data_IF_454063523431
#
_entry.id   IF_454063523431
#
_cell.length_a   1.000
_cell.length_b   1.000
_cell.length_c   1.000
_cell.angle_alpha   90.00
_cell.angle_beta   90.00
_cell.angle_gamma   90.00
#
_symmetry.space_group_name_H-M   'P 1'
#
loop_
_entity.id
_entity.type
_entity.pdbx_description
1 polymer ?
#
# COMPACT_ATOMS: atom_id res chain seq x y z
N UNK A 1 12.77 1.94 12.01
CA UNK A 1 13.14 0.98 11.36
C UNK A 1 11.99 0.27 10.32
N UNK A 2 11.15 0.26 9.57
CA UNK A 2 10.20 -0.93 9.11
C UNK A 2 10.84 -1.53 7.80
N UNK A 3 10.54 -2.81 8.10
CA UNK A 3 10.85 -3.77 7.33
C UNK A 3 9.26 -4.30 6.56
N UNK A 4 10.07 -5.08 5.66
CA UNK A 4 8.83 -5.82 4.81
C UNK A 4 9.62 -6.40 3.47
N UNK A 5 8.79 -6.80 2.53
CA UNK A 5 8.83 -7.53 1.36
C UNK A 5 9.07 -6.57 0.51
N UNK A 6 10.17 -5.96 -0.45
CA UNK A 6 9.97 -4.83 -1.47
C UNK A 6 9.23 -5.41 -2.97
N UNK A 7 7.89 -4.53 -3.40
CA UNK A 7 7.56 -5.00 -4.32
C UNK A 7 7.38 -3.91 -5.24
N UNK A 8 6.78 -3.97 -6.48
CA UNK A 8 6.21 -2.51 -7.06
C UNK A 8 5.25 -2.71 -7.97
N UNK A 9 4.64 -1.39 -7.84
CA UNK A 9 3.23 -0.80 -8.65
C UNK A 9 3.77 -0.36 -10.10
N UNK A 10 3.58 -0.87 -11.39
CA UNK A 10 3.84 -0.34 -12.90
C UNK A 10 2.47 0.54 -13.42
N UNK A 11 1.51 0.38 -12.20
CA UNK A 11 0.36 1.90 -12.38
C UNK A 11 0.52 3.00 -12.49
N UNK A 12 0.06 3.50 -13.83
CA UNK A 12 0.08 5.00 -13.96
C UNK A 12 -0.34 5.85 -13.39
N UNK A 13 -1.80 5.63 -12.89
CA UNK A 13 -2.60 6.21 -11.84
C UNK A 13 -2.94 5.18 -10.45
N UNK A 14 -3.96 5.46 -9.79
CA UNK A 14 -4.31 4.76 -8.27
C UNK A 14 -3.31 4.15 -7.44
N UNK A 15 -2.43 5.80 -7.40
CA UNK A 15 -1.89 4.90 -5.92
C UNK A 15 -2.31 4.58 -4.73
N UNK A 16 -3.16 5.34 -4.34
CA UNK A 16 -4.16 5.41 -3.03
C UNK A 16 -4.50 4.07 -3.13
N UNK A 17 -5.44 3.34 -4.08
CA UNK A 17 -5.97 2.51 -4.23
C UNK A 17 -4.92 1.21 -3.99
N UNK A 18 -3.58 1.60 -4.91
CA UNK A 18 -2.40 0.11 -4.32
C UNK A 18 -1.79 0.62 -2.70
N UNK A 19 -2.12 1.66 -2.64
CA UNK A 19 -1.74 1.72 -0.65
C UNK A 19 -2.61 1.03 0.18
N UNK A 20 -3.88 1.33 -0.47
CA UNK A 20 -4.74 0.89 0.69
C UNK A 20 -5.33 -0.68 0.17
N UNK A 21 -4.73 -1.32 -0.99
CA UNK A 21 -5.21 -2.63 -1.29
C UNK A 21 -4.94 -3.60 -0.32
N UNK A 22 -5.43 -4.72 0.30
CA UNK A 22 -5.03 -5.25 1.27
C UNK A 22 -3.65 -6.25 0.65
N UNK A 23 -3.47 -6.84 -0.56
CA UNK A 23 -2.68 -7.72 -1.41
C UNK A 23 -1.61 -6.92 -1.03
N UNK A 24 -1.22 -6.04 -0.67
CA UNK A 24 0.16 -5.25 -0.10
C UNK A 24 0.27 -5.02 1.50
N UNK A 25 -0.21 -5.79 1.81
CA UNK A 25 0.04 -6.17 3.36
C UNK A 25 1.32 -6.92 3.97
N UNK A 26 2.14 -6.08 4.56
CA UNK A 26 3.17 -6.06 5.20
C UNK A 26 4.19 -5.85 3.90
N UNK A 27 4.12 -5.62 2.76
CA UNK A 27 5.16 -4.74 1.79
C UNK A 27 5.63 -3.34 1.82
N UNK A 28 6.48 -3.24 1.33
CA UNK A 28 7.07 -2.04 0.72
C UNK A 28 6.93 -2.46 -0.69
N UNK A 29 5.73 -1.05 -0.64
CA UNK A 29 5.20 -0.65 -2.28
C UNK A 29 6.74 0.47 -2.98
N UNK A 30 7.10 0.35 -3.94
CA UNK A 30 7.75 0.95 -5.14
C UNK A 30 6.99 1.72 -5.79
N UNK A 31 6.50 2.64 -5.93
CA UNK A 31 5.57 3.23 -7.53
C UNK A 31 6.47 3.24 -8.45
N UNK A 32 6.92 2.54 -9.97
CA UNK A 32 7.43 3.15 -10.90
C UNK A 32 7.36 4.32 -11.32
N UNK A 33 6.15 4.65 -11.42
CA UNK A 33 5.34 6.22 -11.87
C UNK A 33 5.95 7.19 -11.27
N UNK A 34 6.87 8.84 -12.47
CA UNK A 34 7.51 9.14 -11.82
C UNK A 34 6.94 10.28 -10.64
N UNK A 35 5.99 10.73 -10.47
CA UNK A 35 5.41 11.52 -9.69
C UNK A 35 3.70 10.50 -9.21
N UNK A 36 3.92 10.75 -8.06
CA UNK A 36 2.46 9.93 -6.94
C UNK A 36 2.04 11.99 -6.25
N UNK A 37 1.24 11.41 -6.04
CA UNK A 37 0.39 12.50 -4.81
C UNK A 37 -0.39 13.92 -5.65
N UNK A 38 -0.09 13.94 -6.94
CA UNK A 38 -0.25 14.87 -7.90
C UNK A 38 -1.65 14.69 -7.53
N UNK A 39 -3.02 14.23 -7.52
CA UNK A 39 -4.33 14.37 -7.65
C UNK A 39 -5.38 14.06 -5.73
N UNK A 40 -3.94 13.68 -4.84
CA UNK A 40 -3.96 13.56 -3.53
C UNK A 40 -5.28 12.71 -3.05
N UNK A 41 -5.79 12.72 -1.91
CA UNK A 41 -6.34 11.28 -1.80
C UNK A 41 -7.98 12.02 -1.38
N UNK A 42 -8.47 10.75 -1.66
CA UNK A 42 -10.17 11.04 -1.37
C UNK A 42 -10.93 10.18 -0.49
N UNK A 43 -12.28 9.97 -0.33
CA UNK A 43 -13.19 9.03 0.30
C UNK A 43 -13.38 7.63 -0.70
N UNK A 44 -13.72 7.86 -1.85
CA UNK A 44 -14.24 7.02 -3.04
C UNK A 44 -13.02 5.87 -3.50
N UNK A 45 -11.65 5.93 -3.17
CA UNK A 45 -10.71 5.30 -3.70
C UNK A 45 -9.80 4.71 -2.52
N UNK A 46 -10.08 4.42 -1.82
CA UNK A 46 -9.88 3.31 -0.64
C UNK A 46 -10.51 2.10 -0.86
N UNK A 47 -9.37 1.23 -0.86
CA UNK A 47 -9.70 -0.25 -1.31
C UNK A 47 -10.20 -1.20 -0.19
N UNK A 48 -9.50 -0.20 1.19
CA UNK A 48 -9.76 -0.99 2.91
C UNK A 48 -9.70 0.05 3.65
N UNK A 49 -10.65 0.35 4.74
CA UNK A 49 -10.74 1.55 5.68
C UNK A 49 -9.20 1.79 6.41
N UNK A 50 -8.68 0.16 6.33
CA UNK A 50 -7.35 0.29 6.98
C UNK A 50 -5.91 -0.23 5.96
N UNK A 51 -5.05 0.73 5.74
CA UNK A 51 -4.10 0.54 4.71
C UNK A 51 -3.32 -0.70 5.69
N UNK A 52 -2.62 -1.55 5.11
CA UNK A 52 -1.74 -2.37 5.93
C UNK A 52 -0.26 -2.66 4.81
N UNK A 53 0.17 -1.30 3.99
CA UNK A 53 1.79 -1.86 3.19
C UNK A 53 2.13 -1.15 4.62
N UNK A 54 3.92 -1.99 4.76
CA UNK A 54 4.76 -1.20 5.35
C UNK A 54 5.42 0.12 5.06
N UNK A 55 5.57 0.31 3.70
CA UNK A 55 5.77 1.71 3.62
C UNK A 55 5.93 1.71 1.91
N UNK A 56 5.65 2.67 1.74
CA UNK A 56 6.09 3.94 0.34
C UNK A 56 7.51 4.36 -0.61
N UNK A 57 7.83 3.75 -1.69
CA UNK A 57 8.92 4.25 -2.46
C UNK A 57 8.39 5.27 -3.29
N UNK A 58 8.97 6.40 -3.97
CA UNK A 58 8.79 7.22 -5.03
C UNK A 58 9.56 7.58 -5.67
N UNK A 59 10.06 8.01 -6.64
CA UNK A 59 10.63 8.86 -7.03
C UNK A 59 10.58 10.22 -6.88
N UNK A 60 9.28 10.76 -6.90
CA UNK A 60 8.79 12.17 -6.45
C UNK A 60 7.65 12.04 -5.67
N UNK A 61 7.39 13.18 -4.98
CA UNK A 61 6.07 13.10 -3.37
C UNK A 61 5.53 14.38 -4.19
N UNK A 62 4.17 14.56 -4.81
CA UNK A 62 4.07 16.04 -5.27
C UNK A 62 3.67 16.72 -3.58
N UNK A 63 4.24 18.19 -3.99
CA UNK A 63 4.11 18.99 -3.28
C UNK A 63 2.60 19.62 -3.21
N UNK A 64 2.16 19.66 -3.81
CA UNK A 64 0.51 19.99 -4.12
C UNK A 64 -0.19 19.05 -4.34
N UNK A 65 -1.30 18.84 -3.98
CA UNK A 65 -2.26 17.81 -5.16
C UNK A 65 -3.40 18.80 -6.04
N UNK A 66 -3.60 18.79 -7.17
CA UNK A 66 -4.57 19.70 -8.25
C UNK A 66 -5.53 18.11 -8.85
N UNK A 67 -6.84 18.46 -7.98
CA UNK A 67 -7.67 17.50 -8.40
C UNK A 67 -8.84 18.02 -7.93
N UNK A 68 -10.17 17.90 -8.42
CA UNK A 68 -11.29 18.26 -8.08
C UNK A 68 -11.71 17.57 -6.60
N UNK A 69 -12.13 16.46 -6.98
CA UNK A 69 -12.16 15.24 -6.16
C UNK A 69 -10.80 15.22 -4.85
N UNK A 70 -9.71 15.79 -4.67
CA UNK A 70 -9.19 16.02 -3.70
C UNK A 70 -9.91 16.39 -2.14
N UNK A 71 -9.83 15.76 -0.89
CA UNK A 71 -9.83 15.78 0.25
C UNK A 71 -8.66 15.79 0.89
N UNK A 72 -7.37 15.50 0.74
CA UNK A 72 -6.02 15.50 1.58
C UNK A 72 -5.41 15.27 0.22
N UNK A 73 -4.01 15.21 0.80
CA UNK A 73 -2.63 15.33 0.34
C UNK A 73 -2.29 13.77 0.58
N UNK A 74 -1.36 13.09 -0.36
CA UNK A 74 -0.99 12.18 -0.42
C UNK A 74 0.08 11.71 1.19
N UNK A 75 0.93 13.13 1.48
CA UNK A 75 1.96 13.14 2.52
C UNK A 75 1.00 12.93 3.89
N UNK A 76 0.33 13.81 3.82
CA UNK A 76 -0.58 13.51 5.22
C UNK A 76 -1.41 12.49 5.20
N UNK A 77 -2.07 11.74 4.41
CA UNK A 77 -2.54 10.58 4.39
C UNK A 77 -1.65 9.01 4.54
N UNK A 78 -0.48 9.34 4.36
CA UNK A 78 0.70 8.40 5.17
C UNK A 78 0.95 8.42 6.38
N UNK A 79 0.89 10.16 7.17
CA UNK A 79 1.32 10.82 8.46
C UNK A 79 0.01 9.95 8.79
N UNK A 80 -0.88 10.08 8.90
CA UNK A 80 -2.10 10.04 9.60
C UNK A 80 -2.46 8.15 9.73
N UNK A 81 -1.83 7.42 8.41
CA UNK A 81 -1.44 6.10 8.87
C UNK A 81 -0.47 5.32 9.14
N UNK A 82 -0.05 6.20 9.83
CA UNK A 82 1.70 5.75 10.12
C UNK A 82 2.57 5.01 9.41
N UNK A 83 2.52 5.10 8.09
CA UNK A 83 2.85 4.48 6.90
C UNK A 83 4.30 5.35 6.36
N UNK A 84 6.15 4.86 7.06
CA UNK A 84 6.93 5.61 6.12
C UNK A 84 7.01 5.90 4.62
N UNK A 85 7.31 7.05 4.19
CA UNK A 85 7.78 6.95 2.72
C UNK A 85 8.68 7.72 2.48
N UNK A 86 9.35 7.00 1.65
CA UNK A 86 10.98 7.60 1.06
C UNK A 86 10.54 8.20 -0.22
N UNK A 87 11.00 9.49 -0.56
CA UNK A 87 11.01 10.03 -2.50
C UNK A 87 12.65 10.30 -2.51
N UNK A 88 12.68 10.64 -3.41
CA UNK A 88 13.87 10.86 -4.27
C UNK A 88 14.76 9.63 -5.03
N UNK A 89 14.23 8.15 -4.89
CA UNK A 89 14.78 7.13 -5.15
C UNK A 89 14.82 6.95 -6.54
N UNK A 90 15.79 6.50 -7.00
CA UNK A 90 15.70 5.87 -8.33
C UNK A 90 14.63 4.40 -8.95
N UNK A 91 13.67 4.56 -8.44
CA UNK A 91 12.64 3.33 -8.61
C UNK A 91 12.62 3.00 -9.90
N UNK A 92 12.78 3.31 -11.04
CA UNK A 92 13.15 2.36 -12.48
C UNK A 92 14.46 1.44 -12.28
N UNK A 93 15.52 1.58 -11.53
CA UNK A 93 16.53 1.16 -11.47
C UNK A 93 16.60 -0.19 -10.52
N UNK A 94 16.14 0.45 -9.26
CA UNK A 94 15.44 -0.74 -8.19
C UNK A 94 14.05 -1.54 -8.48
N UNK A 95 13.54 -1.55 -9.56
CA UNK A 95 12.08 -1.84 -10.45
C UNK A 95 13.10 -3.50 -11.09
N UNK A 96 14.04 -2.56 -11.75
CA UNK A 96 14.89 -3.77 -12.62
C UNK A 96 15.76 -4.48 -11.71
N UNK A 97 16.08 -4.40 -10.48
CA UNK A 97 16.94 -5.29 -9.62
C UNK A 97 15.56 -6.17 -9.25
N UNK A 98 14.32 -5.39 -8.75
CA UNK A 98 13.39 -7.13 -8.08
C UNK A 98 13.26 -8.12 -9.51
N UNK A 99 13.24 -7.18 -10.51
CA UNK A 99 12.68 -8.09 -11.37
C UNK A 99 13.67 -9.23 -11.96
N UNK A 100 15.00 -8.58 -11.46
CA UNK A 100 15.71 -9.71 -12.02
C UNK A 100 16.21 -10.97 -11.04
N UNK A 101 16.25 -10.86 -9.75
CA UNK A 101 16.34 -10.93 -8.63
C UNK A 101 15.43 -11.93 -7.78
N UNK A 102 13.89 -11.26 -8.08
CA UNK A 102 12.69 -12.03 -7.66
C UNK A 102 12.32 -10.86 -6.89
N UNK A 103 11.29 -11.31 -5.60
CA UNK A 103 11.04 -10.64 -4.35
C UNK A 103 12.21 -10.44 -3.12
N UNK A 104 12.37 -9.44 -2.62
CA UNK A 104 13.33 -9.18 -1.56
C UNK A 104 13.22 -8.52 -0.31
N UNK A 105 13.57 -8.98 0.64
CA UNK A 105 13.84 -8.23 1.73
C UNK A 105 14.45 -6.83 1.80
N UNK A 106 13.01 -5.84 2.20
CA UNK A 106 13.76 -4.35 2.47
C UNK A 106 13.28 -4.03 3.96
N UNK A 107 13.88 -2.49 3.87
CA UNK A 107 13.58 -1.76 5.18
C UNK A 107 13.99 -0.47 4.37
N UNK A 108 13.27 0.49 5.09
CA UNK A 108 13.16 2.06 5.61
C UNK A 108 14.09 2.44 6.55
N UNK A 109 14.60 3.29 6.37
CA UNK A 109 15.75 3.73 7.97
C UNK A 109 15.45 5.40 7.85
N UNK A 110 15.78 5.93 8.71
CA UNK A 110 15.77 7.34 8.63
C UNK A 110 16.77 7.71 8.57
N UNK A 111 18.39 7.18 9.04
CA UNK A 111 19.74 6.97 8.77
C UNK A 111 20.42 5.78 8.62
N UNK A 112 21.49 5.76 8.42
CA UNK A 112 22.47 4.78 7.91
C UNK A 112 23.57 4.58 8.41
N UNK A 113 23.57 4.78 9.84
CA UNK A 113 24.95 5.13 10.87
C UNK A 113 25.72 3.71 10.70
N UNK A 114 25.30 2.60 10.57
CA UNK A 114 25.97 1.23 11.05
C UNK A 114 25.08 0.64 9.49
N UNK A 115 25.70 0.30 8.13
CA UNK A 115 24.85 0.13 7.41
C UNK A 115 25.24 -1.64 7.27
N UNK A 116 26.20 -2.20 7.71
CA UNK A 116 26.51 -3.84 7.92
C UNK A 116 25.76 -4.33 8.96
N UNK A 117 25.43 -3.16 9.81
CA UNK A 117 24.62 -4.12 11.17
C UNK A 117 22.96 -3.59 10.69
N UNK A 118 22.67 -2.70 9.99
CA UNK A 118 21.45 -3.04 9.28
C UNK A 118 20.80 -3.73 8.65
N UNK A 119 21.71 -4.62 7.85
CA UNK A 119 21.85 -5.32 6.45
C UNK A 119 22.10 -6.82 7.87
N UNK A 120 22.65 -7.02 8.24
CA UNK A 120 22.34 -8.09 9.48
C UNK A 120 21.17 -8.38 9.85
N UNK A 121 20.55 -7.11 10.78
CA UNK A 121 19.27 -6.99 11.11
C UNK A 121 18.29 -7.92 10.22
N UNK A 122 18.65 -7.06 8.84
CA UNK A 122 17.51 -7.62 7.82
C UNK A 122 17.33 -8.64 7.73
N UNK A 123 18.46 -9.72 7.54
CA UNK A 123 18.64 -11.04 6.87
C UNK A 123 18.10 -11.27 7.83
N UNK A 124 18.19 -11.34 9.51
CA UNK A 124 17.44 -12.44 10.06
C UNK A 124 16.25 -11.79 10.58
N UNK A 125 15.73 -10.81 10.08
CA UNK A 125 13.87 -10.63 9.97
C UNK A 125 13.72 -11.97 9.37
N UNK A 126 12.33 -12.12 9.82
CA UNK A 126 11.45 -13.05 9.61
C UNK A 126 10.32 -12.32 9.02
N UNK A 127 10.17 -12.26 7.68
CA UNK A 127 8.71 -11.85 7.47
C UNK A 127 7.14 -12.64 7.92
N UNK A 128 6.32 -12.06 8.72
CA UNK A 128 5.32 -13.26 8.82
C UNK A 128 4.38 -13.70 7.45
N UNK A 129 3.70 -14.96 7.67
CA UNK A 129 3.19 -15.82 7.01
C UNK A 129 1.62 -15.25 7.20
N UNK A 130 1.46 -14.85 8.49
CA UNK A 130 0.12 -14.62 8.70
C UNK A 130 -0.93 -13.51 8.39
N UNK A 131 -0.76 -13.02 6.58
CA UNK A 131 -1.23 -12.17 6.30
C UNK A 131 -2.77 -12.45 6.12
N UNK A 132 -3.09 -13.35 5.75
CA UNK A 132 -4.67 -13.63 5.95
C UNK A 132 -5.08 -12.83 7.08
N UNK A 133 -4.95 -13.35 8.05
CA UNK A 133 -5.42 -13.02 9.21
C UNK A 133 -5.49 -11.71 9.57
N UNK A 134 -4.27 -11.08 9.15
CA UNK A 134 -3.52 -9.78 9.11
C UNK A 134 -4.77 -8.40 8.70
N UNK A 135 -5.13 -9.14 7.30
CA UNK A 135 -6.36 -8.42 6.51
C UNK A 135 -7.72 -8.82 6.61
N UNK A 136 -8.10 -10.44 7.39
CA UNK A 136 -9.66 -10.87 7.06
C UNK A 136 -10.20 -10.04 7.89
N UNK A 137 -11.59 -9.94 7.87
CA UNK A 137 -12.48 -9.30 8.97
C UNK A 137 -12.76 -10.11 10.40
N UNK A 138 -13.01 -9.14 11.15
CA UNK A 138 -12.66 -10.51 12.65
C UNK A 138 -14.24 -10.34 13.13
N UNK A 139 -15.32 -9.37 12.23
CA UNK A 139 -16.73 -9.42 12.81
C UNK A 139 -17.53 -9.91 11.71
N UNK A 140 -18.92 -10.30 11.39
CA UNK A 140 -19.43 -10.14 10.11
C UNK A 140 -20.32 -8.48 9.99
N UNK A 141 -20.10 -8.09 9.05
CA UNK A 141 -20.85 -6.87 8.70
C UNK A 141 -21.95 -6.28 7.57
N UNK A 142 -23.09 -6.16 7.90
CA UNK A 142 -23.65 -6.55 6.60
C UNK A 142 -23.76 -4.81 5.56
N UNK A 143 -23.54 -5.58 4.30
CA UNK A 143 -23.59 -4.54 3.46
C UNK A 143 -25.44 -4.25 2.85
N UNK A 144 -25.84 -3.10 3.03
CA UNK A 144 -26.49 -2.76 2.65
C UNK A 144 -27.35 -3.22 1.23
N UNK A 145 -28.13 -4.52 0.78
CA UNK A 145 -29.16 -4.51 -0.16
C UNK A 145 -30.70 -5.33 -0.51
N UNK A 146 -31.04 -5.25 -1.12
CA UNK A 146 -32.88 -5.73 -0.56
C UNK A 146 -33.45 -6.85 -1.48
N UNK A 147 -32.35 -7.40 -2.78
CA UNK A 147 -33.12 -8.43 -3.11
C UNK A 147 -32.55 -9.80 -3.21
N UNK A 148 -31.33 -9.76 -2.92
CA UNK A 148 -30.57 -10.92 -2.95
C UNK A 148 -29.46 -11.10 -1.66
N UNK A 149 -29.31 -12.12 -1.34
CA UNK A 149 -28.97 -12.47 0.35
C UNK A 149 -27.39 -13.15 -0.44
N UNK A 150 -26.05 -12.13 -0.59
CA UNK A 150 -24.97 -12.78 -1.01
C UNK A 150 -24.10 -12.56 0.39
N UNK A 151 -23.36 -14.07 0.51
CA UNK A 151 -22.16 -13.86 1.35
C UNK A 151 -21.10 -14.03 1.34
N UNK A 152 -20.57 -12.97 1.60
CA UNK A 152 -18.87 -12.50 1.13
C UNK A 152 -18.02 -13.27 2.18
N UNK A 153 -17.13 -14.12 1.82
CA UNK A 153 -16.47 -14.75 3.14
C UNK A 153 -14.99 -13.90 2.50
N UNK A 154 -14.31 -13.10 3.52
CA UNK A 154 -13.56 -11.76 3.43
C UNK A 154 -12.31 -12.47 3.99
N UNK A 155 -11.31 -12.57 2.94
CA UNK A 155 -9.37 -12.66 3.40
C UNK A 155 -9.14 -10.99 2.62
N UNK A 156 -9.84 -10.42 3.09
CA UNK A 156 -9.50 -8.95 2.42
C UNK A 156 -9.79 -8.41 1.63
N UNK A 157 -10.65 -8.74 1.09
CA UNK A 157 -11.79 -7.87 0.38
C UNK A 157 -11.65 -6.50 0.24
N UNK A 158 -11.49 -6.13 -1.77
CA UNK A 158 -11.32 -5.25 -2.00
C UNK A 158 -13.02 -3.97 -1.77
N UNK A 159 -13.11 -3.07 -0.96
CA UNK A 159 -14.31 -2.24 -1.42
C UNK A 159 -15.32 -2.39 -2.46
N UNK A 160 -14.04 -2.15 -3.61
CA UNK A 160 -14.41 -2.25 -4.77
C UNK A 160 -15.38 -3.14 -5.11
N UNK A 161 -15.19 -5.01 -4.43
CA UNK A 161 -16.21 -5.91 -4.31
C UNK A 161 -17.53 -5.82 -4.26
N UNK A 162 -17.45 -5.23 -2.86
CA UNK A 162 -18.67 -5.15 -1.90
C UNK A 162 -19.76 -4.35 -2.84
N UNK A 163 -18.59 -2.86 -3.55
CA UNK A 163 -19.48 -1.76 -4.15
C UNK A 163 -20.14 -2.29 -5.99
N UNK A 164 -19.32 -3.35 -6.23
CA UNK A 164 -19.91 -3.58 -7.28
C UNK A 164 -21.05 -4.71 -7.22
N UNK A 165 -21.00 -5.78 -5.96
CA UNK A 165 -21.96 -6.53 -5.43
C UNK A 165 -23.28 -5.63 -5.50
N UNK A 166 -23.36 -4.49 -4.36
CA UNK A 166 -24.19 -3.79 -4.17
C UNK A 166 -25.03 -2.99 -4.82
N UNK A 167 -24.29 -2.90 -5.97
CA UNK A 167 -24.80 -2.44 -7.58
C UNK A 167 -25.89 -3.45 -8.18
N UNK A 168 -25.89 -4.58 -7.73
CA UNK A 168 -26.35 -5.32 -8.70
C UNK A 168 -27.06 -6.03 -7.66
N UNK A 169 -27.54 -6.25 -6.70
CA UNK A 169 -28.44 -6.26 -5.54
C UNK A 169 -29.95 -5.50 -5.42
#
# INVERSE_FOLDING_TARGET
ITTGEVVFSTGMTGYQEAITDQSYADQILVFTKPLIGNYGVNLDDYESLQPKCRGVVCRELARYASNWRKQDTLDHFLKQNHIPGISGIDTRRLTKIIREHGTMKGCLVNSIEDKEHTIEQLRATVLTDQLVDMVSTKQPYPNPGTERNVIVVDFGAKHRILRELAKRN
#
